data_IF_651069321694
#
_entry.id   IF_651069321694
#
_cell.length_a   1.000
_cell.length_b   1.000
_cell.length_c   1.000
_cell.angle_alpha   90.00
_cell.angle_beta   90.00
_cell.angle_gamma   90.00
#
_symmetry.space_group_name_H-M   'P 1'
#
loop_
_entity.id
_entity.type
_entity.pdbx_description
1 polymer ?
#
# COMPACT_ATOMS: atom_id res chain seq x y z
N UNK A 1 -13.99 -0.90 -15.48
CA UNK A 1 -12.72 0.43 -15.50
C UNK A 1 -11.44 0.06 -14.54
N UNK A 2 -10.32 0.75 -14.91
CA UNK A 2 -9.22 -0.18 -14.25
C UNK A 2 -9.27 0.32 -12.99
N UNK A 3 -8.50 -0.39 -12.51
CA UNK A 3 -8.04 -0.44 -10.59
C UNK A 3 -6.95 0.35 -11.00
N UNK A 4 -7.42 1.50 -9.88
CA UNK A 4 -6.75 2.60 -9.77
C UNK A 4 -6.19 3.32 -8.15
N UNK A 5 -5.54 4.00 -8.07
CA UNK A 5 -5.23 4.73 -6.28
C UNK A 5 -5.41 6.10 -6.94
N UNK A 6 -6.62 6.40 -6.41
CA UNK A 6 -6.39 8.16 -6.28
C UNK A 6 -5.41 8.99 -5.13
N UNK A 7 -5.66 8.29 -4.74
CA UNK A 7 -5.08 8.76 -3.09
C UNK A 7 -4.94 7.77 -2.04
N UNK A 8 -3.58 8.09 -1.19
CA UNK A 8 -3.66 7.03 -0.06
C UNK A 8 -4.22 8.29 0.93
N UNK A 9 -5.35 7.52 1.83
CA UNK A 9 -6.41 8.54 2.78
C UNK A 9 -5.28 9.64 3.85
N UNK A 10 -4.44 8.87 4.34
CA UNK A 10 -2.90 9.36 5.30
C UNK A 10 -2.24 9.63 3.95
N UNK A 11 -1.25 10.84 3.69
CA UNK A 11 -0.02 10.59 3.01
C UNK A 11 0.68 11.75 3.69
N UNK A 12 1.72 11.48 4.43
CA UNK A 12 2.15 10.06 4.74
C UNK A 12 1.49 8.94 5.35
N UNK A 13 1.44 7.82 5.35
CA UNK A 13 1.13 6.74 6.02
C UNK A 13 2.31 6.45 6.61
N UNK A 14 2.62 6.69 8.09
CA UNK A 14 3.27 6.44 8.65
C UNK A 14 3.27 5.40 9.68
N UNK A 15 4.37 4.58 9.26
CA UNK A 15 3.99 3.48 9.92
C UNK A 15 5.21 3.27 10.71
N UNK A 16 5.18 2.97 12.22
CA UNK A 16 6.03 2.63 13.40
C UNK A 16 6.94 1.44 12.89
N UNK A 17 8.43 1.97 13.12
CA UNK A 17 9.16 0.63 12.86
C UNK A 17 8.90 -0.52 13.81
N UNK A 18 9.38 -1.92 12.85
CA UNK A 18 8.49 -2.82 14.03
C UNK A 18 7.29 -3.30 14.44
N UNK A 19 6.54 -2.44 14.00
CA UNK A 19 4.81 -2.44 14.13
C UNK A 19 4.16 -1.52 12.78
N UNK A 20 2.77 -1.56 13.55
CA UNK A 20 1.87 -1.78 12.07
C UNK A 20 1.01 -0.16 12.03
N UNK A 21 0.36 -0.18 11.09
CA UNK A 21 -0.14 1.60 10.86
C UNK A 21 -1.71 0.68 9.81
N UNK A 22 -3.09 1.17 10.21
CA UNK A 22 -4.15 1.16 9.76
C UNK A 22 -3.79 2.23 8.62
N UNK A 23 -4.53 1.78 7.47
CA UNK A 23 -5.33 3.15 6.98
C UNK A 23 -5.81 3.32 5.77
N UNK A 24 -6.59 3.83 4.83
CA UNK A 24 -6.97 3.53 3.38
C UNK A 24 -6.56 4.31 2.04
N UNK A 25 -6.83 2.90 1.07
CA UNK A 25 -6.82 3.35 0.15
C UNK A 25 -7.66 3.86 -0.75
N UNK A 26 -7.90 4.76 -1.21
CA UNK A 26 -8.62 5.55 -1.70
C UNK A 26 -8.87 5.28 -3.74
N UNK A 27 -9.77 4.85 -4.18
CA UNK A 27 -9.92 4.71 -5.59
C UNK A 27 -10.90 3.30 -5.96
N UNK A 28 -10.01 3.27 -7.49
CA UNK A 28 -11.63 2.59 -8.28
C UNK A 28 -11.43 0.98 -8.29
N UNK A 29 -12.51 0.18 -8.41
CA UNK A 29 -12.35 -1.20 -8.70
C UNK A 29 -10.85 -1.80 -7.62
N UNK A 30 -11.15 -1.87 -6.25
CA UNK A 30 -9.95 -1.83 -5.58
C UNK A 30 -10.35 -3.37 -4.65
N UNK A 31 -11.82 -3.93 -5.22
CA UNK A 31 -12.35 -5.33 -4.72
C UNK A 31 -12.01 -6.22 -5.82
N UNK A 32 -11.41 -5.76 -6.46
CA UNK A 32 -11.00 -7.13 -7.59
C UNK A 32 -10.50 -8.29 -6.84
N UNK A 33 -10.82 -9.26 -7.44
CA UNK A 33 -10.07 -10.72 -6.85
C UNK A 33 -9.10 -10.63 -7.42
N UNK A 34 -8.17 -10.89 -6.61
CA UNK A 34 -6.36 -11.55 -7.40
C UNK A 34 -5.67 -9.96 -7.07
N UNK A 35 -5.81 -8.92 -6.19
CA UNK A 35 -4.79 -8.11 -6.30
C UNK A 35 -4.15 -8.46 -5.31
N UNK A 36 -2.74 -8.17 -5.79
CA UNK A 36 -2.02 -7.87 -4.56
C UNK A 36 -1.49 -6.55 -4.31
N UNK A 37 -0.82 -5.95 -2.99
CA UNK A 37 -0.39 -4.93 -2.60
C UNK A 37 1.13 -5.28 -2.09
N UNK A 38 1.63 -4.19 -2.49
CA UNK A 38 2.88 -3.88 -1.77
C UNK A 38 3.46 -2.61 -1.84
N UNK A 39 4.92 -2.40 -0.74
CA UNK A 39 5.57 -1.26 -0.62
C UNK A 39 6.65 -1.30 -2.14
N UNK A 40 7.49 -0.21 -2.44
CA UNK A 40 8.14 0.08 -3.17
C UNK A 40 9.21 1.63 -3.28
N UNK A 41 10.68 0.81 -3.29
CA UNK A 41 11.33 1.92 -3.49
C UNK A 41 11.18 3.29 -4.82
N UNK A 42 10.85 2.41 -5.84
CA UNK A 42 10.60 3.33 -7.11
C UNK A 42 9.07 3.04 -7.45
N UNK A 43 9.11 4.63 -8.58
CA UNK A 43 7.90 4.41 -8.68
C UNK A 43 7.53 3.68 -10.11
N UNK A 44 8.37 2.63 -10.62
CA UNK A 44 8.10 1.75 -11.26
C UNK A 44 7.41 0.32 -11.18
N UNK A 45 7.73 0.45 -9.19
CA UNK A 45 7.20 -0.91 -8.94
C UNK A 45 8.02 -1.88 -8.71
N UNK A 46 9.36 -1.60 -9.22
CA UNK A 46 10.64 -2.87 -9.48
C UNK A 46 11.47 -3.10 -8.06
N UNK A 47 11.31 -2.22 -7.63
CA UNK A 47 12.20 -2.36 -6.07
C UNK A 47 11.17 -2.39 -5.24
N UNK A 48 10.92 -3.68 -5.05
CA UNK A 48 10.15 -3.92 -3.95
C UNK A 48 10.51 -4.09 -2.29
N UNK A 49 10.22 -3.19 -1.57
CA UNK A 49 10.84 -3.59 -0.37
C UNK A 49 10.29 -4.28 0.67
N UNK A 50 10.83 -5.72 0.98
CA UNK A 50 10.11 -6.38 1.52
C UNK A 50 9.99 -6.39 3.37
N UNK A 51 10.77 -4.94 3.51
CA UNK A 51 10.81 -4.97 4.83
C UNK A 51 9.41 -4.23 5.59
N UNK A 52 8.44 -4.18 4.49
CA UNK A 52 7.34 -4.01 4.34
C UNK A 52 6.14 -4.41 4.16
N UNK A 53 4.93 -4.95 4.42
CA UNK A 53 4.10 -5.64 4.28
C UNK A 53 3.06 -5.08 3.78
N UNK A 54 2.37 -4.58 2.83
CA UNK A 54 0.70 -3.71 2.71
C UNK A 54 -0.10 -5.06 2.66
N UNK A 55 -1.20 -5.25 2.94
CA UNK A 55 -2.30 -5.92 2.68
C UNK A 55 -3.82 -5.21 3.24
N UNK A 56 -4.58 -5.87 3.07
CA UNK A 56 -6.50 -5.25 2.85
C UNK A 56 -6.29 -6.28 4.65
N UNK A 57 -7.23 -5.20 5.18
CA UNK A 57 -7.85 -4.97 5.75
C UNK A 57 -9.06 -6.15 6.23
N UNK A 58 -8.90 -7.43 6.70
CA UNK A 58 -9.63 -8.36 6.76
C UNK A 58 -11.41 -7.99 7.41
N UNK A 59 -10.98 -6.69 8.12
CA UNK A 59 -12.08 -6.90 9.48
C UNK A 59 -12.73 -5.16 9.12
N UNK A 60 -12.01 -4.56 8.44
CA UNK A 60 -12.29 -3.14 8.14
C UNK A 60 -12.80 -2.84 7.31
N UNK A 61 -14.28 -1.80 7.40
CA UNK A 61 -15.26 -1.61 6.30
C UNK A 61 -15.15 -1.46 5.05
N UNK A 62 -14.86 -2.54 4.55
CA UNK A 62 -14.79 -2.25 2.77
C UNK A 62 -15.81 -1.44 2.17
N UNK A 63 -15.72 -0.25 1.29
CA UNK A 63 -16.37 0.56 0.65
C UNK A 63 -16.29 0.46 -1.04
N UNK A 64 -16.86 0.65 -1.98
CA UNK A 64 -16.76 0.22 -3.27
C UNK A 64 -15.13 1.47 -3.90
N UNK A 65 -15.02 2.78 -3.20
CA UNK A 65 -13.99 3.63 -3.49
C UNK A 65 -12.90 3.87 -2.52
N UNK A 66 -12.90 2.66 -1.54
CA UNK A 66 -12.41 2.74 -0.02
C UNK A 66 -12.05 1.59 0.39
N UNK A 67 -10.98 0.77 0.09
CA UNK A 67 -10.20 -0.63 0.86
C UNK A 67 -9.24 -0.01 2.10
N UNK A 68 -9.40 -0.61 3.42
CA UNK A 68 -9.20 -0.26 4.72
C UNK A 68 -7.64 -1.37 4.61
N UNK A 69 -6.51 -0.77 4.85
CA UNK A 69 -5.36 -1.50 4.20
C UNK A 69 -4.56 -1.33 5.69
N UNK A 70 -3.67 -2.27 6.17
CA UNK A 70 -2.65 -2.27 7.18
C UNK A 70 -1.49 -2.73 6.28
N UNK A 71 -0.42 -1.48 6.93
CA UNK A 71 0.64 -1.47 7.08
C UNK A 71 1.73 -1.94 7.44
N UNK A 72 2.73 -3.36 7.66
CA UNK A 72 3.59 -3.63 8.76
C UNK A 72 5.29 -3.53 8.52
N UNK A 73 5.93 -3.12 9.43
CA UNK A 73 7.15 -2.91 9.17
C UNK A 73 8.18 -3.31 9.94
N UNK A 74 9.11 -4.01 9.69
CA UNK A 74 10.46 -4.97 10.41
C UNK A 74 11.04 -3.90 10.93
N UNK A 75 11.28 -4.20 12.07
CA UNK A 75 12.81 -3.50 12.65
C UNK A 75 13.72 -3.03 11.68
N UNK A 76 14.33 -3.67 10.30
CA UNK A 76 15.05 -3.50 10.35
C UNK A 76 14.67 -2.42 8.62
N UNK A 77 13.12 -2.12 8.96
CA UNK A 77 13.18 -1.38 7.55
C UNK A 77 13.65 0.54 7.78
N UNK A 78 13.87 1.04 6.48
CA UNK A 78 14.78 2.28 6.72
C UNK A 78 13.87 3.47 6.82
N UNK A 79 14.07 3.96 8.03
CA UNK A 79 13.30 5.75 8.20
C UNK A 79 13.24 6.98 7.75
N UNK A 80 14.24 7.13 6.70
CA UNK A 80 14.26 8.33 6.08
C UNK A 80 13.84 7.97 4.26
N UNK A 81 12.98 6.98 4.29
CA UNK A 81 12.43 6.92 2.85
C UNK A 81 11.03 6.90 3.00
N UNK A 82 10.34 7.93 1.17
CA UNK A 82 9.22 7.59 0.89
C UNK A 82 9.09 6.26 -0.21
N UNK A 83 8.30 5.46 0.21
CA UNK A 83 7.65 4.45 -0.70
C UNK A 83 6.55 4.48 -1.45
N UNK A 84 6.71 4.21 -2.48
CA UNK A 84 5.32 3.92 -2.98
C UNK A 84 4.59 2.95 -2.41
N UNK A 85 2.87 3.12 -2.65
CA UNK A 85 2.26 1.50 -2.21
C UNK A 85 1.35 1.35 -3.81
N UNK A 86 1.70 -0.07 -4.18
CA UNK A 86 1.74 -0.26 -4.94
C UNK A 86 0.33 -1.40 -4.79
N UNK A 87 -0.20 -1.59 -6.50
CA UNK A 87 -1.32 -2.54 -6.96
C UNK A 87 -0.96 -3.62 -8.33
N UNK A 88 -0.83 -5.03 -8.13
CA UNK A 88 -1.28 -5.95 -8.88
C UNK A 88 -1.81 -6.76 -9.37
N UNK A 89 -1.63 -6.94 -10.63
CA UNK A 89 -2.82 -8.30 -10.82
C UNK A 89 -2.03 -8.88 -12.10
N UNK A 90 -2.13 -10.01 -11.44
CA UNK A 90 -1.33 -11.51 -12.75
C UNK A 90 -0.15 -11.02 -13.03
N UNK A 91 0.51 -10.36 -12.02
CA UNK A 91 1.89 -10.15 -12.75
C UNK A 91 2.03 -8.78 -13.16
N UNK A 92 1.17 -7.95 -13.24
CA UNK A 92 0.72 -6.95 -14.17
C UNK A 92 0.91 -5.46 -12.93
N UNK A 93 1.75 -4.10 -13.02
CA UNK A 93 1.37 -3.04 -12.06
C UNK A 93 0.28 -2.85 -13.08
N UNK A 94 -1.38 -2.42 -12.04
CA UNK A 94 -2.56 -1.97 -12.20
C UNK A 94 -1.74 0.03 -11.89
N UNK A 95 -1.46 0.02 -10.71
CA UNK A 95 -1.44 1.61 -10.21
C UNK A 95 -0.45 1.58 -8.97
N UNK A 96 0.25 2.89 -9.29
CA UNK A 96 1.02 3.00 -7.79
C UNK A 96 0.62 4.57 -7.43
N UNK A 97 0.76 4.54 -5.95
CA UNK A 97 0.55 6.01 -4.96
C UNK A 97 2.02 6.65 -4.32
N UNK A 98 2.40 7.57 -3.95
CA UNK A 98 3.54 7.45 -3.44
C UNK A 98 3.20 8.33 -1.96
N UNK A 99 3.82 7.94 -0.87
CA UNK A 99 2.99 8.07 0.35
C UNK A 99 3.65 7.45 1.92
N UNK A 100 4.14 6.10 1.90
CA UNK A 100 4.30 5.68 3.11
C UNK A 100 5.69 5.47 3.19
N UNK A 101 6.24 5.87 4.54
CA UNK A 101 7.17 6.17 5.50
C UNK A 101 7.39 5.58 6.59
N UNK A 102 8.52 5.27 7.36
CA UNK A 102 8.84 4.29 8.26
C UNK A 102 8.97 5.40 9.69
N UNK A 103 8.94 5.21 10.98
CA UNK A 103 9.28 6.30 11.77
C UNK A 103 9.78 5.64 13.25
#
# INVERSE_FOLDING_TARGET
MPVNIDRLEESPVEVPKGGIKYFDIVGNNLLTAGLEFYASFDQAGAQRDDEIKVYVDEFGTRRKERLPMIAEATEKADDDKVRWVVIELNGNIQDKEKGLTVI
#
